data_IF_661957931064
#
_entry.id   IF_661957931064
#
_cell.length_a   1.000
_cell.length_b   1.000
_cell.length_c   1.000
_cell.angle_alpha   90.00
_cell.angle_beta   90.00
_cell.angle_gamma   90.00
#
_symmetry.space_group_name_H-M   'P 1'
#
loop_
_entity.id
_entity.type
_entity.pdbx_description
1 polymer ?
#
# COMPACT_ATOMS: atom_id res chain seq x y z
N UNK A 1 -13.68 -7.10 0.35
CA UNK A 1 -14.05 -6.01 -0.28
C UNK A 1 -13.21 -5.23 -1.21
N UNK A 2 -13.44 -4.78 -2.28
CA UNK A 2 -12.55 -4.30 -3.74
C UNK A 2 -12.63 -2.36 -2.81
N UNK A 3 -11.13 -1.86 -3.22
CA UNK A 3 -10.95 -0.83 -3.75
C UNK A 3 -12.26 0.21 -3.93
N UNK A 4 -12.27 -0.04 -4.74
CA UNK A 4 -13.53 0.82 -5.57
C UNK A 4 -15.16 1.11 -4.40
N UNK A 5 -15.55 -0.27 -3.65
CA UNK A 5 -16.05 -0.33 -2.98
C UNK A 5 -16.02 -0.26 -0.96
N UNK A 6 -14.57 0.12 -1.14
CA UNK A 6 -14.65 0.86 0.43
C UNK A 6 -14.30 2.14 0.43
N UNK A 7 -14.73 3.07 -0.96
CA UNK A 7 -14.17 4.53 -1.00
C UNK A 7 -16.35 4.88 0.41
N UNK A 8 -15.44 5.83 0.47
CA UNK A 8 -16.27 7.09 1.87
C UNK A 8 -16.53 5.83 3.07
N UNK A 9 -15.91 4.85 3.27
CA UNK A 9 -15.83 4.01 4.48
C UNK A 9 -14.65 4.18 5.37
N UNK A 10 -14.69 3.76 6.58
CA UNK A 10 -13.08 4.03 7.31
C UNK A 10 -13.40 3.13 8.27
N UNK A 11 -12.54 2.32 8.74
CA UNK A 11 -12.35 1.26 10.11
C UNK A 11 -10.89 1.77 11.20
N UNK A 12 -10.32 1.29 12.06
CA UNK A 12 -9.64 1.48 12.69
C UNK A 12 -8.26 0.80 12.52
N UNK A 13 -8.86 -0.72 11.89
CA UNK A 13 -7.67 -1.19 11.69
C UNK A 13 -8.27 -1.70 9.56
N UNK A 14 -7.15 -1.67 9.16
CA UNK A 14 -7.36 -1.97 7.61
C UNK A 14 -6.19 -3.28 7.13
N UNK A 15 -6.46 -4.00 6.81
CA UNK A 15 -5.61 -5.25 6.40
C UNK A 15 -6.07 -4.99 4.65
N UNK A 16 -5.01 -4.85 3.95
CA UNK A 16 -4.77 -4.84 2.32
C UNK A 16 -3.69 -5.86 1.84
N UNK A 17 -4.29 -6.17 0.82
CA UNK A 17 -3.56 -7.46 0.30
C UNK A 17 -2.70 -6.47 -1.23
N UNK A 18 -1.93 -6.45 -1.09
CA UNK A 18 -0.96 -5.22 -1.50
C UNK A 18 -0.69 -5.86 -3.36
N UNK A 19 -1.07 -6.93 -3.64
CA UNK A 19 -1.25 -7.91 -5.25
C UNK A 19 -2.37 -6.92 -5.87
N UNK A 20 -3.68 -6.72 -5.47
CA UNK A 20 -4.59 -5.89 -6.14
C UNK A 20 -4.00 -4.24 -5.96
N UNK A 21 -2.72 -4.01 -5.81
CA UNK A 21 -2.93 -2.38 -5.92
C UNK A 21 -1.74 -2.21 -7.03
N UNK A 22 -1.24 -3.24 -7.40
CA UNK A 22 -0.29 -3.76 -8.90
C UNK A 22 -1.02 -3.89 -9.86
N UNK A 23 -0.60 -3.16 -10.99
CA UNK A 23 -0.99 -3.21 -12.50
C UNK A 23 -0.79 -4.81 -12.90
N UNK A 24 -1.14 -5.70 -12.89
CA UNK A 24 -0.48 -7.00 -13.51
C UNK A 24 0.40 -7.30 -14.95
N UNK A 25 0.06 -5.80 -15.76
CA UNK A 25 0.56 -6.04 -17.06
C UNK A 25 1.51 -4.65 -17.34
N UNK A 26 1.43 -3.81 -16.49
CA UNK A 26 2.70 -2.95 -16.25
C UNK A 26 3.16 -3.13 -15.44
N UNK A 27 2.90 -3.89 -14.05
CA UNK A 27 3.86 -4.32 -13.03
C UNK A 27 4.38 -3.04 -12.07
N UNK A 28 3.14 -2.02 -12.08
CA UNK A 28 3.24 -0.39 -11.31
C UNK A 28 2.29 -0.63 -10.21
N UNK A 29 2.49 0.32 -9.64
CA UNK A 29 1.34 0.89 -8.62
C UNK A 29 0.21 1.86 -9.46
N UNK A 30 -0.93 1.04 -9.03
CA UNK A 30 -2.26 1.51 -9.02
C UNK A 30 -2.42 2.55 -8.21
N UNK A 31 -1.89 4.11 -8.51
CA UNK A 31 -1.95 5.03 -7.56
C UNK A 31 -3.22 5.72 -6.59
N UNK A 32 -3.59 5.52 -7.56
CA UNK A 32 -5.53 6.28 -7.14
C UNK A 32 -5.79 4.80 -6.18
N UNK A 33 -5.99 3.68 -6.61
CA UNK A 33 -6.67 2.85 -5.74
C UNK A 33 -5.58 2.68 -4.40
N UNK A 34 -4.49 2.78 -4.04
CA UNK A 34 -3.47 2.61 -3.35
C UNK A 34 -3.54 3.82 -2.04
N UNK A 35 -3.73 4.83 -2.61
CA UNK A 35 -4.17 6.32 -1.85
C UNK A 35 -5.70 5.94 -1.18
N UNK A 36 -6.63 5.27 -2.35
CA UNK A 36 -8.23 5.11 -1.21
C UNK A 36 -8.14 3.52 -0.10
N UNK A 37 -7.16 2.81 -0.73
CA UNK A 37 -7.18 1.73 0.45
C UNK A 37 -6.27 2.85 1.53
N UNK A 38 -5.14 3.21 1.72
CA UNK A 38 -4.36 3.48 2.56
C UNK A 38 -5.43 4.30 3.51
N UNK A 39 -6.33 5.38 3.59
CA UNK A 39 -7.13 6.44 3.52
C UNK A 39 -8.04 5.59 4.53
N UNK A 40 -8.42 4.67 3.81
CA UNK A 40 -9.52 3.93 4.67
C UNK A 40 -9.46 3.38 6.19
N UNK A 41 -7.68 3.23 6.57
CA UNK A 41 -7.25 3.03 7.77
C UNK A 41 -7.55 4.60 8.83
N UNK A 42 -7.60 4.47 9.97
CA UNK A 42 -7.52 5.51 10.79
C UNK A 42 -6.10 5.44 12.03
N UNK A 43 -6.09 3.76 12.36
CA UNK A 43 -5.12 4.10 13.50
C UNK A 43 -4.19 2.87 12.91
N UNK A 44 -4.58 1.95 12.63
CA UNK A 44 -3.42 0.43 11.68
C UNK A 44 -3.32 0.11 10.53
N UNK A 45 -2.76 0.16 9.07
CA UNK A 45 -3.04 -0.57 8.00
C UNK A 45 -1.96 -2.12 8.65
N UNK A 46 -2.23 -3.00 8.15
CA UNK A 46 -1.57 -4.51 7.96
C UNK A 46 -1.57 -5.09 6.18
N UNK A 47 -0.45 -4.85 5.66
CA UNK A 47 -0.05 -5.05 4.35
C UNK A 47 0.57 -6.86 4.24
N UNK A 48 -0.65 -7.19 3.25
CA UNK A 48 -0.12 -8.64 2.99
C UNK A 48 0.29 -8.60 1.55
N UNK A 49 1.70 -9.02 1.66
CA UNK A 49 2.23 -8.88 0.31
C UNK A 49 3.02 -10.09 -0.04
N UNK A 50 2.24 -10.94 -1.36
CA UNK A 50 2.83 -12.01 -1.85
C UNK A 50 3.79 -12.03 -2.92
N UNK A 51 5.20 -11.55 -2.56
CA UNK A 51 6.28 -10.96 -3.32
C UNK A 51 6.20 -10.07 -4.15
N UNK A 52 5.35 -9.13 -4.63
CA UNK A 52 5.38 -8.33 -5.21
C UNK A 52 6.02 -7.23 -5.36
N UNK A 53 6.51 -6.17 -6.16
CA UNK A 53 7.51 -5.71 -6.33
C UNK A 53 6.93 -4.27 -5.66
N UNK A 54 5.77 -4.09 -4.54
CA UNK A 54 5.54 -3.05 -4.25
C UNK A 54 6.12 -2.32 -3.52
N UNK A 55 7.25 -2.84 -2.64
CA UNK A 55 8.56 -2.47 -1.83
C UNK A 55 8.88 -1.41 -2.43
N UNK A 56 9.07 -1.75 -3.92
CA UNK A 56 10.41 -1.54 -4.93
C UNK A 56 9.01 -0.05 -5.30
N UNK A 57 7.85 -0.13 -5.97
CA UNK A 57 7.21 1.24 -6.06
C UNK A 57 6.95 2.12 -5.31
N UNK A 58 6.59 2.03 -3.82
CA UNK A 58 6.65 2.76 -2.57
C UNK A 58 7.64 3.10 -2.68
N UNK A 59 9.23 2.27 -2.16
CA UNK A 59 10.64 3.40 -2.15
C UNK A 59 10.56 4.29 -3.46
N UNK A 60 10.55 4.25 -4.69
CA UNK A 60 10.07 4.93 -5.79
C UNK A 60 9.90 6.04 -5.74
N UNK A 61 8.18 5.89 -5.15
CA UNK A 61 7.81 7.28 -4.78
C UNK A 61 8.65 8.44 -4.06
N UNK A 62 8.97 7.39 -2.73
CA UNK A 62 9.30 8.35 -1.63
C UNK A 62 10.79 8.87 -2.15
N UNK A 63 11.74 8.45 -2.92
CA UNK A 63 12.77 9.29 -3.64
C UNK A 63 12.03 10.24 -3.98
N UNK A 64 11.25 10.21 -4.78
CA UNK A 64 10.84 11.10 -6.00
C UNK A 64 10.01 12.23 -5.26
N UNK A 65 9.94 12.30 -4.21
CA UNK A 65 9.34 13.22 -3.09
C UNK A 65 10.09 13.83 -2.31
N UNK A 66 10.66 13.39 -1.40
CA UNK A 66 12.18 13.70 -0.74
C UNK A 66 13.32 13.19 -0.42
N UNK A 67 13.41 11.84 -0.82
CA UNK A 67 14.75 11.44 -0.93
C UNK A 67 15.38 10.88 0.38
N UNK A 68 14.75 11.34 1.73
CA UNK A 68 15.10 11.26 2.85
C UNK A 68 14.66 9.51 3.46
N UNK A 69 13.39 9.28 3.38
CA UNK A 69 12.69 7.91 4.00
C UNK A 69 12.77 6.98 2.82
N UNK A 70 12.89 5.36 3.24
CA UNK A 70 12.34 4.35 2.63
C UNK A 70 10.85 3.71 3.36
N UNK A 71 10.49 2.90 2.18
CA UNK A 71 9.29 2.06 3.01
C UNK A 71 9.74 1.12 4.66
N UNK A 72 10.89 1.21 4.57
CA UNK A 72 11.06 0.33 5.94
C UNK A 72 11.31 0.88 7.24
N UNK A 73 11.17 2.72 7.10
CA UNK A 73 11.05 3.59 7.79
C UNK A 73 9.46 3.47 8.19
N UNK A 74 8.79 3.20 7.69
CA UNK A 74 7.55 3.02 8.38
C UNK A 74 6.49 1.87 8.61
N UNK A 75 7.45 0.51 8.46
CA UNK A 75 6.97 -0.54 8.64
C UNK A 75 7.21 -1.49 10.24
N UNK A 76 6.48 -2.58 10.71
CA UNK A 76 6.95 -3.44 11.62
C UNK A 76 7.31 -4.79 10.43
N UNK A 77 8.04 -5.35 9.94
CA UNK A 77 7.94 -6.91 9.77
C UNK A 77 8.17 -7.83 10.26
N UNK A 78 6.99 -8.69 9.96
CA UNK A 78 6.55 -9.85 10.81
C UNK A 78 6.78 -10.95 9.68
N UNK A 79 7.68 -11.96 10.14
CA UNK A 79 7.73 -12.83 8.66
C UNK A 79 7.14 -14.15 9.93
N UNK A 80 6.02 -14.62 9.29
CA UNK A 80 5.25 -15.71 9.87
C UNK A 80 5.52 -17.30 8.99
#
# INVERSE_FOLDING_TARGET
MTTHNSKGLAADTVIIFVEYLIDRYKNTLKFEDHYVAITRAKSKIILIDNKTNYVSEINRLLCNNNGNFSFDNFIERRNL
#
